data_IF_159499271346
#
_entry.id   IF_159499271346
#
_cell.length_a   1.000
_cell.length_b   1.000
_cell.length_c   1.000
_cell.angle_alpha   90.00
_cell.angle_beta   90.00
_cell.angle_gamma   90.00
#
_symmetry.space_group_name_H-M   'P 1'
#
loop_
_entity.id
_entity.type
_entity.pdbx_description
1 polymer ?
#
# COMPACT_ATOMS: atom_id res chain seq x y z
N UNK A 1 45.59 6.85 -76.82
CA UNK A 1 46.29 6.60 -75.43
C UNK A 1 45.64 7.39 -74.56
N UNK A 2 44.63 6.46 -74.01
CA UNK A 2 43.36 6.53 -73.49
C UNK A 2 43.79 6.19 -71.61
N UNK A 3 43.68 8.01 -71.13
CA UNK A 3 42.92 8.11 -69.62
C UNK A 3 42.98 7.08 -69.08
N UNK A 4 43.36 6.84 -67.46
CA UNK A 4 43.30 6.18 -66.30
C UNK A 4 43.02 7.78 -65.23
N UNK A 5 41.54 7.88 -65.27
CA UNK A 5 41.17 8.58 -64.00
C UNK A 5 40.63 8.06 -62.63
N UNK A 6 41.46 7.84 -61.65
CA UNK A 6 41.32 7.14 -60.56
C UNK A 6 40.11 7.85 -59.57
N UNK A 7 39.25 6.93 -59.84
CA UNK A 7 37.84 7.30 -58.92
C UNK A 7 38.00 6.74 -57.89
N UNK A 8 37.33 7.97 -56.87
CA UNK A 8 37.71 7.54 -55.23
C UNK A 8 36.61 7.11 -55.10
N UNK A 9 36.03 5.93 -54.71
CA UNK A 9 34.83 5.49 -53.92
C UNK A 9 34.93 5.61 -52.36
N UNK A 10 33.91 7.07 -52.35
CA UNK A 10 33.32 7.13 -51.06
C UNK A 10 32.14 6.08 -50.83
N UNK A 11 32.22 5.23 -49.79
CA UNK A 11 31.32 4.31 -48.81
C UNK A 11 30.51 5.21 -48.00
N UNK A 12 29.37 5.11 -48.09
CA UNK A 12 27.89 5.90 -47.41
C UNK A 12 27.48 4.74 -46.67
N UNK A 13 28.04 4.77 -45.55
CA UNK A 13 27.59 3.51 -44.69
C UNK A 13 26.23 4.05 -44.12
N UNK A 14 25.34 3.99 -44.18
CA UNK A 14 23.63 4.04 -43.42
C UNK A 14 23.34 3.12 -42.35
N UNK A 15 23.61 3.44 -41.25
CA UNK A 15 23.22 3.01 -39.96
C UNK A 15 21.62 3.28 -39.84
N UNK A 16 21.21 1.62 -39.97
CA UNK A 16 20.10 1.84 -39.89
C UNK A 16 19.86 1.27 -38.12
N UNK A 17 19.33 1.90 -37.09
CA UNK A 17 19.21 2.08 -35.77
C UNK A 17 17.86 1.22 -36.01
N UNK A 18 17.67 0.07 -35.97
CA UNK A 18 16.54 -1.09 -35.66
C UNK A 18 16.47 -0.72 -34.22
N UNK A 19 15.02 0.27 -33.94
CA UNK A 19 14.42 0.41 -32.71
C UNK A 19 13.63 -0.80 -32.97
N UNK A 20 14.41 -1.98 -31.68
CA UNK A 20 13.24 -3.05 -31.70
C UNK A 20 12.36 -2.31 -31.01
N UNK A 21 10.81 -2.44 -31.63
CA UNK A 21 9.56 -1.69 -30.59
C UNK A 21 9.46 -2.98 -29.70
N UNK A 22 10.15 -2.89 -28.67
CA UNK A 22 9.25 -3.40 -27.41
C UNK A 22 8.07 -3.59 -27.24
N UNK A 23 6.87 -4.16 -27.49
CA UNK A 23 5.75 -4.35 -27.48
C UNK A 23 5.51 -4.64 -26.14
N UNK A 24 5.24 -3.08 -25.66
CA UNK A 24 5.01 -3.20 -24.56
C UNK A 24 3.06 -3.82 -24.60
N UNK A 25 3.11 -4.82 -24.05
CA UNK A 25 1.65 -5.16 -23.86
C UNK A 25 1.47 -4.24 -22.74
N UNK A 26 0.02 -3.83 -23.30
CA UNK A 26 -0.68 -3.16 -21.86
C UNK A 26 -1.26 -3.90 -20.69
N UNK A 27 -0.47 -4.23 -20.02
CA UNK A 27 -1.10 -4.52 -18.78
C UNK A 27 -1.38 -3.10 -18.45
N UNK A 28 -2.90 -3.32 -18.17
CA UNK A 28 -3.53 -2.50 -17.13
C UNK A 28 -3.01 -2.74 -15.69
N UNK A 29 -1.96 -2.21 -15.62
CA UNK A 29 -1.43 -2.56 -13.41
C UNK A 29 -1.11 -1.29 -13.33
N UNK A 30 -2.21 -0.50 -12.31
CA UNK A 30 -1.86 -0.24 -11.32
C UNK A 30 -1.08 0.90 -11.11
N UNK A 31 -1.11 1.98 -11.87
CA UNK A 31 -0.89 3.38 -11.80
C UNK A 31 -1.81 4.11 -10.69
N UNK A 32 -3.00 3.65 -10.64
CA UNK A 32 -3.89 4.85 -9.91
C UNK A 32 -3.77 4.74 -8.68
N UNK A 33 -2.96 3.40 -8.14
CA UNK A 33 -3.46 2.77 -7.05
C UNK A 33 -1.80 3.46 -5.71
N UNK A 34 -0.86 3.81 -6.47
CA UNK A 34 0.47 4.45 -6.05
C UNK A 34 0.05 5.72 -5.23
N UNK A 35 -1.07 6.88 -5.70
CA UNK A 35 -0.69 7.87 -5.18
C UNK A 35 -2.02 7.92 -4.02
N UNK A 36 -2.89 7.32 -3.67
CA UNK A 36 -4.11 7.05 -2.51
C UNK A 36 -3.29 7.63 -1.43
N UNK A 37 -3.96 8.58 -1.03
CA UNK A 37 -4.27 8.68 0.36
C UNK A 37 -4.91 8.87 1.27
N UNK A 38 -5.13 7.93 2.30
CA UNK A 38 -6.14 8.12 3.29
C UNK A 38 -5.82 9.01 4.89
N UNK A 39 -6.86 9.55 5.08
CA UNK A 39 -6.95 10.92 6.31
C UNK A 39 -7.72 9.84 7.07
N UNK A 40 -6.96 9.43 8.24
CA UNK A 40 -7.54 9.16 9.68
C UNK A 40 -7.53 10.26 10.53
N UNK A 41 -8.68 10.13 10.94
CA UNK A 41 -9.30 10.84 12.38
C UNK A 41 -10.03 9.84 12.83
N UNK A 42 -10.30 11.00 14.57
CA UNK A 42 -11.44 10.59 15.57
C UNK A 42 -12.56 10.47 15.04
N UNK A 43 -13.59 9.36 15.46
CA UNK A 43 -15.13 9.77 15.32
C UNK A 43 -15.68 9.07 13.89
N UNK A 44 -16.64 8.22 13.60
CA UNK A 44 -16.66 7.70 12.83
C UNK A 44 -17.04 8.38 11.40
N UNK A 45 -17.51 9.47 11.40
CA UNK A 45 -17.79 10.16 10.28
C UNK A 45 -15.94 11.40 9.65
N UNK A 46 -14.62 10.69 10.47
CA UNK A 46 -13.61 10.85 10.18
C UNK A 46 -13.45 12.58 10.37
N UNK A 47 -14.25 13.46 11.45
CA UNK A 47 -14.61 14.63 11.56
C UNK A 47 -13.55 15.11 13.15
N UNK A 48 -13.03 13.84 13.79
CA UNK A 48 -12.37 14.46 15.05
C UNK A 48 -10.98 14.98 14.72
N UNK A 49 -10.07 14.85 15.83
CA UNK A 49 -8.56 15.09 15.96
C UNK A 49 -7.96 13.87 15.03
N UNK A 50 -7.10 14.74 13.80
CA UNK A 50 -6.20 13.74 12.91
C UNK A 50 -4.90 13.33 13.55
N UNK A 51 -5.52 11.94 12.95
CA UNK A 51 -4.38 10.46 14.17
C UNK A 51 -3.70 10.68 12.69
N UNK A 52 -3.51 10.95 11.74
CA UNK A 52 -2.11 10.72 10.34
C UNK A 52 -2.92 10.71 8.90
N UNK A 53 -1.73 10.95 7.87
CA UNK A 53 -2.54 10.42 6.84
C UNK A 53 -1.68 9.36 6.20
N UNK A 54 -2.18 8.22 5.28
CA UNK A 54 -1.29 6.96 5.65
C UNK A 54 -1.65 6.78 4.03
N UNK A 55 -0.53 6.33 3.08
CA UNK A 55 -0.29 6.73 1.83
C UNK A 55 -0.34 4.70 1.64
N UNK A 56 -1.28 4.47 0.49
CA UNK A 56 -1.83 3.41 0.24
C UNK A 56 -0.40 2.34 -0.32
N UNK A 57 0.61 2.40 -0.86
CA UNK A 57 1.73 2.15 -0.95
C UNK A 57 2.60 1.45 0.03
N UNK A 58 2.68 2.44 0.46
CA UNK A 58 3.45 2.22 2.31
C UNK A 58 2.91 1.56 3.02
N UNK A 59 1.42 1.74 3.00
CA UNK A 59 0.65 0.30 3.88
C UNK A 59 0.27 -1.27 3.09
N UNK A 60 0.76 -1.25 1.88
CA UNK A 60 1.12 -2.40 1.04
C UNK A 60 2.54 -3.00 0.94
N UNK A 61 3.28 -2.18 1.34
CA UNK A 61 5.07 -2.19 1.70
C UNK A 61 4.92 -3.22 2.34
N UNK A 62 4.42 -2.59 3.42
CA UNK A 62 4.98 -2.71 4.73
C UNK A 62 3.68 -4.18 5.31
N UNK A 63 2.16 -4.38 4.56
CA UNK A 63 1.63 -5.42 4.29
C UNK A 63 2.76 -6.63 4.24
N UNK A 64 3.32 -6.40 3.00
CA UNK A 64 4.41 -7.43 2.65
C UNK A 64 5.42 -8.10 3.22
N UNK A 65 6.09 -6.97 4.00
CA UNK A 65 7.24 -6.91 5.32
C UNK A 65 6.33 -8.12 6.36
N UNK A 66 5.38 -7.69 6.96
CA UNK A 66 4.56 -8.39 8.20
C UNK A 66 3.92 -9.78 7.70
N UNK A 67 3.80 -9.79 6.61
CA UNK A 67 2.93 -11.17 6.21
C UNK A 67 1.69 -11.63 6.77
N UNK A 68 1.46 -12.73 7.33
CA UNK A 68 0.43 -12.96 8.70
C UNK A 68 1.10 -13.76 9.40
N UNK A 69 2.12 -13.56 9.61
CA UNK A 69 2.93 -14.33 10.80
C UNK A 69 3.09 -13.45 11.96
N UNK A 70 2.15 -13.18 12.92
CA UNK A 70 1.97 -12.79 14.31
C UNK A 70 3.38 -12.96 14.80
N UNK A 71 4.02 -11.32 15.21
CA UNK A 71 4.65 -11.13 16.01
C UNK A 71 4.86 -11.06 17.34
N UNK A 72 5.93 -10.68 18.01
CA UNK A 72 5.79 -10.54 20.04
C UNK A 72 4.69 -9.47 20.79
N UNK A 73 4.81 -8.49 19.56
CA UNK A 73 3.54 -7.43 19.99
C UNK A 73 1.69 -8.13 20.11
N UNK A 74 1.66 -9.25 19.30
CA UNK A 74 0.36 -9.70 18.90
C UNK A 74 -0.05 -9.40 17.43
N UNK A 75 1.05 -8.87 16.81
CA UNK A 75 1.03 -8.18 15.47
C UNK A 75 1.19 -8.83 14.29
N UNK A 76 0.93 -8.74 13.30
CA UNK A 76 -0.31 -8.86 12.57
C UNK A 76 -1.54 -10.07 13.34
N UNK A 77 -2.61 -9.23 13.62
CA UNK A 77 -3.73 -10.38 14.19
C UNK A 77 -4.85 -10.92 13.10
N UNK A 78 -5.56 -11.52 12.67
CA UNK A 78 -6.66 -11.87 12.71
C UNK A 78 -7.64 -10.58 12.84
N UNK A 79 -8.50 -10.18 12.46
CA UNK A 79 -9.09 -9.24 11.93
C UNK A 79 -11.01 -9.69 11.92
N UNK A 80 -11.81 -9.80 12.90
CA UNK A 80 -13.10 -10.40 12.85
C UNK A 80 -14.20 -9.20 12.74
N UNK A 81 -14.85 -8.81 11.50
CA UNK A 81 -15.63 -7.96 10.87
C UNK A 81 -16.95 -7.57 11.16
N UNK A 82 -17.32 -7.64 12.36
CA UNK A 82 -18.75 -7.99 13.13
C UNK A 82 -19.32 -7.19 13.20
N UNK A 83 -20.51 -7.16 12.37
CA UNK A 83 -21.49 -6.09 12.09
C UNK A 83 -21.30 -5.49 11.16
N UNK A 84 -20.11 -5.76 9.79
CA UNK A 84 -19.87 -4.83 9.11
C UNK A 84 -19.35 -3.80 9.38
N UNK A 85 -18.84 -2.99 10.33
CA UNK A 85 -18.12 -1.96 11.18
C UNK A 85 -17.66 -1.15 9.73
N UNK A 86 -16.37 -2.30 9.77
CA UNK A 86 -15.85 -1.63 8.48
C UNK A 86 -16.34 -2.05 7.10
N UNK A 87 -16.34 -0.88 6.14
CA UNK A 87 -16.62 -1.61 4.78
C UNK A 87 -15.21 -1.22 3.71
N UNK A 88 -15.52 -2.97 3.34
CA UNK A 88 -14.16 -3.54 2.78
C UNK A 88 -14.89 -3.77 1.07
N UNK A 89 -13.67 -3.34 0.15
CA UNK A 89 -14.38 -3.76 -1.56
C UNK A 89 -14.35 -5.25 -1.47
N UNK A 90 -14.98 -5.62 -2.49
CA UNK A 90 -14.79 -6.79 -2.87
C UNK A 90 -13.82 -8.25 -3.23
N UNK A 91 -13.80 -8.67 -2.66
CA UNK A 91 -12.92 -9.76 -2.09
C UNK A 91 -12.36 -10.06 -1.02
N UNK A 92 -12.41 -8.64 0.11
CA UNK A 92 -12.24 -8.63 1.50
C UNK A 92 -13.52 -8.99 2.55
N UNK A 93 -13.91 -10.08 2.19
CA UNK A 93 -14.92 -10.21 3.21
C UNK A 93 -14.81 -11.82 4.32
N UNK A 94 -13.38 -12.40 3.91
CA UNK A 94 -12.97 -13.17 4.91
C UNK A 94 -11.59 -13.11 5.06
N UNK A 95 -11.13 -13.80 5.90
CA UNK A 95 -9.62 -14.01 6.36
C UNK A 95 -9.25 -12.81 6.53
N UNK A 96 -9.30 -11.68 7.55
CA UNK A 96 -8.80 -10.58 7.42
C UNK A 96 -8.00 -10.16 8.49
N UNK A 97 -6.87 -9.61 8.18
CA UNK A 97 -5.53 -9.46 9.37
C UNK A 97 -5.58 -7.53 9.49
N UNK A 98 -5.94 -7.46 11.23
CA UNK A 98 -4.90 -5.65 11.07
C UNK A 98 -3.52 -6.01 11.38
N UNK A 99 -3.05 -4.80 10.96
CA UNK A 99 -1.55 -4.35 11.03
C UNK A 99 -1.68 -2.95 11.52
N UNK A 100 -1.23 -2.52 12.74
CA UNK A 100 -1.03 -1.32 13.47
C UNK A 100 -0.16 -0.94 12.50
N UNK A 101 -0.17 1.12 12.13
CA UNK A 101 0.28 1.89 11.53
C UNK A 101 0.56 2.89 12.74
N UNK A 102 1.57 3.40 12.46
CA UNK A 102 1.89 4.51 13.19
C UNK A 102 1.83 5.98 12.17
N UNK A 103 1.76 7.07 12.85
CA UNK A 103 1.14 8.10 12.22
C UNK A 103 2.03 8.44 11.17
N UNK A 104 1.62 9.02 9.97
CA UNK A 104 2.28 8.77 8.50
C UNK A 104 2.31 7.71 7.87
N UNK A 105 1.69 6.87 8.23
CA UNK A 105 2.19 5.13 7.79
C UNK A 105 3.45 4.69 8.19
N UNK A 106 4.05 5.14 9.12
CA UNK A 106 5.16 4.23 9.31
C UNK A 106 4.90 3.21 9.91
N UNK A 107 5.77 2.11 10.02
CA UNK A 107 5.97 0.78 10.54
C UNK A 107 5.59 0.58 11.94
N UNK A 108 5.10 0.16 12.56
CA UNK A 108 5.22 -0.37 13.74
C UNK A 108 6.17 -1.65 13.86
N UNK A 109 6.85 -1.23 15.35
CA UNK A 109 7.73 -2.85 15.46
C UNK A 109 7.03 -3.82 15.92
N UNK A 110 6.57 -4.75 14.67
CA UNK A 110 5.55 -5.91 15.79
C UNK A 110 6.08 -6.85 16.08
N UNK A 111 7.43 -6.63 15.55
CA UNK A 111 8.66 -8.18 16.17
C UNK A 111 9.12 -7.34 17.63
N UNK A 112 8.70 -6.12 18.33
CA UNK A 112 8.80 -6.14 19.53
C UNK A 112 7.76 -6.39 20.66
N UNK A 113 7.87 -6.98 22.01
CA UNK A 113 7.05 -7.14 23.30
C UNK A 113 5.74 -5.50 22.73
N UNK A 114 4.58 -5.73 22.96
CA UNK A 114 3.76 -4.51 23.24
C UNK A 114 3.73 -3.55 24.12
N UNK A 115 4.32 -4.24 25.35
CA UNK A 115 4.88 -2.56 26.31
C UNK A 115 5.88 -1.78 25.96
N UNK A 116 6.71 -2.13 24.75
CA UNK A 116 7.66 -1.60 24.09
C UNK A 116 7.20 -0.16 23.18
N UNK A 117 5.61 -0.64 22.19
CA UNK A 117 5.15 0.32 21.28
C UNK A 117 3.96 -0.26 21.45
N UNK A 118 3.24 1.58 21.73
CA UNK A 118 1.63 1.55 21.41
C UNK A 118 1.45 1.32 19.97
N UNK A 119 0.20 0.42 19.81
CA UNK A 119 0.11 0.61 18.20
C UNK A 119 -0.63 1.40 17.66
N UNK A 120 -0.78 2.67 18.45
CA UNK A 120 -1.27 3.54 18.31
C UNK A 120 -3.07 3.61 17.56
N UNK A 121 -3.65 4.40 17.02
CA UNK A 121 -5.32 4.55 16.44
C UNK A 121 -5.38 3.47 14.88
N UNK A 122 -4.07 3.32 13.86
CA UNK A 122 -4.20 3.45 12.63
C UNK A 122 -3.94 2.11 12.57
N UNK A 123 -5.31 1.42 11.80
CA UNK A 123 -4.78 0.20 11.03
C UNK A 123 -4.98 -0.13 9.79
N UNK A 124 -4.05 -0.82 9.04
CA UNK A 124 -4.10 -1.60 7.72
C UNK A 124 -5.02 -2.87 7.73
N UNK A 125 -5.80 -2.96 7.14
CA UNK A 125 -6.61 -4.32 6.86
C UNK A 125 -6.42 -4.82 5.16
N UNK A 126 -5.82 -6.36 5.88
CA UNK A 126 -5.81 -7.59 3.91
C UNK A 126 -6.26 -8.36 4.66
N UNK A 127 -6.26 -8.98 3.61
CA UNK A 127 -6.79 -10.88 3.40
C UNK A 127 -5.23 -11.59 3.72
N UNK A 128 -5.39 -13.13 3.81
CA UNK A 128 -4.45 -14.09 4.32
C UNK A 128 -3.49 -13.90 3.06
N UNK A 129 -3.99 -13.49 1.76
CA UNK A 129 -3.19 -13.54 0.31
C UNK A 129 -2.83 -12.66 0.08
N UNK A 130 -2.77 -11.42 1.56
CA UNK A 130 -1.74 -9.92 1.40
C UNK A 130 -2.58 -8.97 0.35
N UNK A 131 -3.73 -9.65 0.16
CA UNK A 131 -4.29 -8.10 -0.94
C UNK A 131 -5.29 -7.23 0.42
N UNK A 132 -4.51 -5.85 -0.15
CA UNK A 132 -5.54 -4.70 0.82
C UNK A 132 -6.73 -4.42 0.63
N UNK A 133 -7.13 -4.24 1.80
CA UNK A 133 -8.74 -4.01 1.61
C UNK A 133 -9.09 -2.48 2.25
N UNK A 134 -8.58 -1.58 2.94
CA UNK A 134 -8.18 -0.69 3.07
C UNK A 134 -7.46 -0.51 4.63
N UNK A 135 -7.68 1.06 5.09
CA UNK A 135 -6.91 1.75 6.44
C UNK A 135 -8.39 2.00 7.25
N UNK A 136 -8.07 1.72 8.39
CA UNK A 136 -9.10 2.41 8.97
C UNK A 136 -8.36 2.73 10.81
N UNK A 137 -9.06 3.77 11.19
CA UNK A 137 -8.93 4.28 12.32
C UNK A 137 -9.78 3.95 13.69
N UNK A 138 -8.90 3.42 14.56
CA UNK A 138 -9.65 3.83 16.01
C UNK A 138 -11.00 4.84 16.22
N UNK A 139 -12.06 5.05 16.68
CA UNK A 139 -13.28 5.46 17.29
C UNK A 139 -12.38 6.61 17.87
N UNK A 140 -12.27 6.38 19.28
CA UNK A 140 -11.55 7.45 20.19
C UNK A 140 -10.18 7.14 20.67
N UNK A 141 -9.42 8.29 21.25
CA UNK A 141 -8.33 8.05 21.39
C UNK A 141 -8.39 7.28 22.94
N UNK A 142 -8.34 6.36 23.23
CA UNK A 142 -8.49 5.80 24.56
C UNK A 142 -8.14 4.18 24.52
N UNK A 143 -7.88 4.07 25.37
CA UNK A 143 -6.52 2.58 25.70
C UNK A 143 -8.18 1.70 26.40
N UNK A 144 -8.93 1.98 27.14
CA UNK A 144 -10.11 1.99 28.30
C UNK A 144 -11.23 1.67 27.28
N UNK A 145 -12.25 0.56 26.80
CA UNK A 145 -12.79 -0.34 26.08
C UNK A 145 -13.98 -0.38 26.81
N UNK A 146 -14.92 0.06 26.04
CA UNK A 146 -16.23 -0.28 25.35
C UNK A 146 -16.38 0.31 24.33
N UNK A 147 -16.51 0.44 23.19
CA UNK A 147 -16.64 0.95 21.77
C UNK A 147 -15.23 1.72 21.58
N UNK A 148 -14.72 1.06 21.27
CA UNK A 148 -13.59 1.39 20.62
C UNK A 148 -13.03 0.48 19.23
N UNK A 149 -14.40 0.55 18.78
CA UNK A 149 -14.53 0.15 17.49
C UNK A 149 -13.87 0.55 15.65
N UNK A 150 -13.18 0.04 15.06
CA UNK A 150 -12.69 1.02 13.78
C UNK A 150 -13.67 1.42 13.12
N UNK A 151 -13.24 2.34 12.21
CA UNK A 151 -14.32 2.85 11.10
C UNK A 151 -13.24 3.23 10.10
N UNK A 152 -13.45 3.27 8.71
CA UNK A 152 -12.63 3.43 7.41
C UNK A 152 -11.90 4.63 7.69
N UNK A 153 -11.25 4.93 7.06
CA UNK A 153 -10.23 6.05 7.00
C UNK A 153 -10.94 6.83 6.02
N UNK A 154 -10.88 8.38 5.40
CA UNK A 154 -11.25 8.79 4.32
C UNK A 154 -10.33 9.09 3.21
N UNK A 155 -10.39 8.29 1.77
CA UNK A 155 -9.94 8.15 0.75
C UNK A 155 -9.61 10.09 0.42
N UNK A 156 -8.40 10.34 0.29
CA UNK A 156 -8.11 12.02 -0.22
C UNK A 156 -8.20 12.16 -1.94
#
# INVERSE_FOLDING_TARGET
MLINTMALYALLSIYIALASSVSHHKGKASTLSSLQKYICRAGDYNNGTLYGTVSQDRAIGYIREAKTKKGRSGYPKKFNNNGNIMKFPKGCSRDIWELPLLPNGKPYHFTNKKSYSNPEYIRVYYTKNLKFCGIGAKRVRSTTIRNNFPHNCQLQ
#
